data_IF_404729763502
#
_entry.id   IF_404729763502
#
_cell.length_a   1.000
_cell.length_b   1.000
_cell.length_c   1.000
_cell.angle_alpha   90.00
_cell.angle_beta   90.00
_cell.angle_gamma   90.00
#
_symmetry.space_group_name_H-M   'P 1'
#
loop_
_entity.id
_entity.type
_entity.pdbx_description
1 polymer ?
#
# COMPACT_ATOMS: atom_id res chain seq x y z
N UNK A 1 -10.54 -15.51 5.31
CA UNK A 1 -12.01 -14.71 5.20
C UNK A 1 -11.87 -13.33 4.46
N UNK A 2 -12.63 -12.67 4.27
CA UNK A 2 -13.15 -11.64 2.97
C UNK A 2 -13.04 -10.67 4.01
N UNK A 3 -12.78 -9.17 3.52
CA UNK A 3 -13.06 -8.06 4.00
C UNK A 3 -14.25 -7.21 3.31
N UNK A 4 -15.52 -7.14 4.04
CA UNK A 4 -16.53 -6.88 3.24
C UNK A 4 -16.93 -4.81 4.24
N UNK A 5 -17.74 -4.34 2.82
CA UNK A 5 -18.04 -2.96 3.26
C UNK A 5 -19.72 -3.47 2.90
N UNK A 6 -20.73 -2.79 3.67
CA UNK A 6 -21.70 -2.67 4.35
C UNK A 6 -22.52 -0.86 4.06
N UNK A 7 -22.90 -1.20 2.89
CA UNK A 7 -23.66 0.55 2.75
C UNK A 7 -22.27 1.46 4.16
N UNK A 8 -21.52 1.07 3.51
CA UNK A 8 -20.49 2.42 4.26
C UNK A 8 -20.99 3.82 3.51
N UNK A 9 -20.57 4.66 4.82
CA UNK A 9 -21.31 6.23 4.36
C UNK A 9 -20.05 6.96 4.61
N UNK A 10 -19.86 7.99 4.19
CA UNK A 10 -18.69 8.99 5.12
C UNK A 10 -18.83 10.10 4.55
N UNK A 11 -18.83 11.21 5.41
CA UNK A 11 -18.70 12.92 5.06
C UNK A 11 -17.56 13.23 6.14
N UNK A 12 -17.17 14.41 5.51
CA UNK A 12 -16.18 15.44 6.04
C UNK A 12 -16.98 17.00 6.14
N UNK A 13 -17.68 17.13 7.26
CA UNK A 13 -18.38 18.45 7.01
C UNK A 13 -19.69 18.37 6.16
N UNK A 14 -19.73 19.25 5.49
CA UNK A 14 -20.95 19.17 4.15
C UNK A 14 -20.39 18.24 2.77
N UNK A 15 -19.44 17.50 2.78
CA UNK A 15 -18.79 16.54 1.72
C UNK A 15 -18.95 15.63 1.71
N UNK A 16 -19.88 14.79 1.19
CA UNK A 16 -19.60 13.58 1.61
C UNK A 16 -19.37 12.57 -0.03
N UNK A 17 -17.95 11.96 0.76
CA UNK A 17 -16.70 11.35 -0.10
C UNK A 17 -17.37 9.83 -0.17
N UNK A 18 -18.26 9.18 0.55
CA UNK A 18 -18.99 7.83 0.45
C UNK A 18 -20.28 7.98 0.67
N UNK A 19 -21.04 7.18 -0.24
CA UNK A 19 -22.69 7.27 -0.38
C UNK A 19 -22.77 5.57 -0.38
N UNK A 20 -23.38 4.97 0.68
CA UNK A 20 -24.00 3.70 0.78
C UNK A 20 -23.13 2.17 0.01
N UNK A 21 -21.61 2.56 -0.02
CA UNK A 21 -20.70 2.08 -0.72
C UNK A 21 -20.65 0.70 0.17
N UNK A 22 -21.63 -1.17 -0.91
CA UNK A 22 -20.78 -2.14 -0.58
C UNK A 22 -19.98 -3.17 -1.53
N UNK A 23 -18.53 -3.25 -0.99
CA UNK A 23 -18.35 -3.97 -1.67
C UNK A 23 -17.43 -5.52 -0.96
N UNK A 24 -16.43 -6.32 -1.82
CA UNK A 24 -15.98 -7.48 -0.67
C UNK A 24 -14.49 -7.20 -1.62
N UNK A 25 -13.91 -7.34 -0.71
CA UNK A 25 -12.19 -7.87 -0.95
C UNK A 25 -12.28 -9.46 -0.46
N UNK A 26 -11.76 -10.45 -1.18
CA UNK A 26 -11.59 -11.64 -1.39
C UNK A 26 -10.27 -11.81 -0.35
N UNK A 27 -9.85 -12.91 0.34
CA UNK A 27 -8.77 -13.22 0.76
C UNK A 27 -8.03 -13.83 -0.63
N UNK A 28 -6.52 -13.18 -0.48
CA UNK A 28 -5.93 -13.47 -1.45
C UNK A 28 -5.81 -12.46 -2.58
N UNK A 29 -7.12 -11.79 -2.78
CA UNK A 29 -7.40 -10.93 -4.27
C UNK A 29 -6.73 -10.08 -4.01
N UNK A 30 -6.06 -8.91 -5.21
CA UNK A 30 -6.09 -7.79 -5.67
C UNK A 30 -6.83 -6.81 -6.64
N UNK A 31 -7.09 -5.73 -5.57
CA UNK A 31 -8.21 -4.82 -5.88
C UNK A 31 -7.28 -3.83 -6.05
N UNK A 32 -8.07 -2.77 -6.92
CA UNK A 32 -7.20 -1.38 -7.66
C UNK A 32 -8.96 -0.85 -7.38
N UNK A 33 -8.66 0.72 -6.23
CA UNK A 33 -9.93 1.11 -5.96
C UNK A 33 -9.11 2.28 -7.34
N UNK A 34 -10.10 2.16 -8.36
CA UNK A 34 -9.57 3.75 -9.36
C UNK A 34 -10.70 4.75 -9.36
N UNK A 35 -10.37 5.89 -9.52
CA UNK A 35 -11.08 7.23 -9.72
C UNK A 35 -10.49 8.56 -9.90
N UNK A 36 -11.42 9.63 -9.95
CA UNK A 36 -10.21 10.65 -9.70
C UNK A 36 -10.34 11.40 -8.44
N UNK A 37 -9.36 12.15 -8.32
CA UNK A 37 -8.68 12.49 -7.15
C UNK A 37 -9.83 13.16 -6.20
N UNK A 38 -9.85 12.78 -4.61
CA UNK A 38 -11.31 13.21 -4.01
C UNK A 38 -12.47 12.62 -4.23
N UNK A 39 -12.46 11.43 -4.87
CA UNK A 39 -13.66 10.63 -4.68
C UNK A 39 -13.73 9.69 -3.41
N UNK A 40 -12.96 9.97 -2.22
CA UNK A 40 -12.77 9.21 -1.18
C UNK A 40 -11.99 7.94 -0.90
N UNK A 41 -11.08 7.92 -1.96
CA UNK A 41 -10.23 6.49 -2.32
C UNK A 41 -9.75 6.16 -0.71
N UNK A 42 -9.21 7.16 -0.68
CA UNK A 42 -7.51 6.85 0.58
C UNK A 42 -9.18 6.91 2.01
N UNK A 43 -9.61 7.89 2.02
CA UNK A 43 -10.71 7.63 2.68
C UNK A 43 -11.59 6.17 2.80
N UNK A 44 -11.87 5.65 1.56
CA UNK A 44 -12.09 4.02 1.95
C UNK A 44 -10.83 3.43 2.42
N UNK A 45 -9.71 2.96 1.92
CA UNK A 45 -8.67 2.62 2.84
C UNK A 45 -8.53 2.31 3.64
N UNK A 46 -8.59 4.27 4.31
CA UNK A 46 -8.37 4.44 5.87
C UNK A 46 -9.92 3.63 6.81
N UNK A 47 -11.11 3.82 6.32
CA UNK A 47 -11.93 2.68 6.78
C UNK A 47 -11.69 1.27 7.24
N UNK A 48 -11.30 0.93 5.64
CA UNK A 48 -10.87 -0.16 5.29
C UNK A 48 -10.15 -0.82 6.81
N UNK A 49 -8.64 -0.46 6.73
CA UNK A 49 -7.77 -0.41 7.65
C UNK A 49 -8.12 -0.23 9.58
N UNK A 50 -9.31 0.49 9.70
CA UNK A 50 -9.69 0.67 10.96
C UNK A 50 -9.55 2.28 11.56
N UNK A 51 -9.02 3.33 10.82
CA UNK A 51 -7.88 4.03 10.77
C UNK A 51 -8.89 5.56 10.74
N UNK A 52 -9.88 5.23 10.15
CA UNK A 52 -11.65 5.81 9.94
C UNK A 52 -12.99 5.29 10.15
N UNK A 53 -13.74 6.08 10.99
CA UNK A 53 -14.89 5.64 11.10
C UNK A 53 -15.74 5.73 10.22
N UNK A 54 -17.04 5.08 9.67
CA UNK A 54 -17.95 5.16 8.93
C UNK A 54 -18.63 5.72 9.46
N UNK A 55 -19.71 6.96 8.72
CA UNK A 55 -20.59 7.90 9.62
C UNK A 55 -22.20 6.44 9.68
N UNK A 56 -22.06 5.59 8.43
CA UNK A 56 -23.61 4.79 8.33
C UNK A 56 -22.33 3.31 7.76
N UNK A 57 -23.43 2.46 8.04
CA UNK A 57 -22.82 0.94 7.16
C UNK A 57 -21.90 0.77 8.44
N UNK A 58 -21.07 -0.79 7.57
CA UNK A 58 -19.91 -1.38 8.45
C UNK A 58 -19.10 -2.19 7.79
N UNK A 59 -18.03 -2.32 8.34
CA UNK A 59 -16.94 -3.62 7.86
C UNK A 59 -16.84 -4.13 8.56
N UNK A 60 -16.74 -5.78 7.68
CA UNK A 60 -16.94 -6.66 8.53
C UNK A 60 -15.32 -7.83 8.03
N UNK A 61 -14.58 -8.81 8.75
CA UNK A 61 -14.02 -9.08 8.69
C UNK A 61 -12.76 -8.53 8.38
N UNK A 62 -12.42 -7.37 9.12
CA UNK A 62 -11.33 -6.75 9.33
C UNK A 62 -11.11 -6.96 10.70
N UNK A 63 -11.41 -7.05 11.78
CA UNK A 63 -11.05 -7.11 12.99
C UNK A 63 -10.44 -8.56 13.17
N UNK A 64 -8.95 -8.26 14.21
CA UNK A 64 -8.09 -9.70 13.69
C UNK A 64 -6.78 -9.60 12.76
N UNK A 65 -7.17 -8.87 11.54
CA UNK A 65 -6.15 -8.95 10.73
C UNK A 65 -5.03 -8.04 10.78
N UNK A 66 -3.65 -8.35 10.20
CA UNK A 66 -2.62 -7.24 10.27
C UNK A 66 -2.71 -6.38 8.93
N UNK A 67 -2.69 -5.27 8.98
CA UNK A 67 -2.34 -4.19 7.92
C UNK A 67 -1.24 -3.88 7.64
N UNK A 68 -1.06 -3.87 6.80
CA UNK A 68 0.43 -3.07 6.21
C UNK A 68 0.27 -2.17 5.06
N UNK A 69 0.77 -0.92 5.23
CA UNK A 69 0.18 0.22 4.32
C UNK A 69 1.24 1.34 3.76
N UNK A 70 1.48 1.57 2.32
CA UNK A 70 2.45 2.37 2.41
C UNK A 70 1.02 3.40 1.15
N UNK A 71 1.21 4.54 2.35
CA UNK A 71 0.26 5.97 2.15
C UNK A 71 0.84 7.04 1.09
N UNK A 72 -0.05 7.73 0.28
CA UNK A 72 0.69 8.87 -0.70
C UNK A 72 1.97 9.75 0.29
N UNK A 73 1.66 9.69 0.72
CA UNK A 73 2.64 10.18 2.05
C UNK A 73 3.84 8.78 2.30
N UNK A 74 5.15 9.02 2.38
CA UNK A 74 6.16 7.86 2.20
C UNK A 74 5.88 7.80 3.92
N UNK A 75 5.90 8.53 4.80
CA UNK A 75 6.02 8.17 5.90
C UNK A 75 7.08 7.53 6.86
N UNK A 76 8.42 7.65 5.91
CA UNK A 76 9.31 7.53 6.33
C UNK A 76 9.94 8.24 7.83
N UNK A 77 10.94 7.16 8.48
CA UNK A 77 11.76 7.94 9.45
C UNK A 77 12.82 8.28 8.58
N UNK A 78 13.33 9.52 9.01
CA UNK A 78 14.28 10.73 7.76
C UNK A 78 14.99 9.86 7.76
N UNK A 79 15.61 9.64 9.24
CA UNK A 79 17.07 9.76 9.91
C UNK A 79 18.01 8.57 9.80
N UNK A 80 16.71 7.72 9.24
CA UNK A 80 17.03 6.16 9.16
C UNK A 80 17.33 6.23 7.71
N UNK A 81 18.44 5.21 7.32
CA UNK A 81 18.91 4.34 6.23
C UNK A 81 17.54 3.88 5.70
N UNK A 82 17.38 2.99 4.58
CA UNK A 82 16.15 2.35 3.93
C UNK A 82 16.67 1.06 4.76
N UNK A 83 16.93 0.34 4.70
CA UNK A 83 17.55 -0.54 6.06
C UNK A 83 16.88 -0.35 7.13
N UNK A 84 16.85 0.65 7.80
CA UNK A 84 16.69 1.09 9.26
C UNK A 84 15.40 0.95 9.19
N UNK A 85 14.53 1.51 8.34
CA UNK A 85 13.02 1.78 7.88
C UNK A 85 12.14 0.70 8.21
N UNK A 86 12.80 -0.25 7.00
CA UNK A 86 12.42 -1.98 6.85
C UNK A 86 12.33 -2.54 8.19
N UNK A 87 13.53 -2.48 8.83
CA UNK A 87 13.96 -3.24 10.45
C UNK A 87 12.50 -2.70 11.13
N UNK A 88 13.23 -1.23 11.15
CA UNK A 88 11.44 -0.84 12.60
C UNK A 88 10.85 -1.76 12.25
N UNK A 89 9.87 -2.00 10.88
CA UNK A 89 8.90 -1.91 10.77
C UNK A 89 8.34 -3.27 11.11
N UNK A 90 9.58 -4.53 10.24
CA UNK A 90 9.40 -5.90 10.23
C UNK A 90 10.12 -5.85 11.69
N UNK A 91 10.66 -5.44 12.42
CA UNK A 91 11.31 -6.28 13.42
C UNK A 91 12.13 -7.36 12.93
N UNK A 92 12.57 -8.43 14.04
CA UNK A 92 13.51 -9.18 13.69
C UNK A 92 13.56 -10.64 12.64
N UNK A 93 12.26 -10.18 12.41
CA UNK A 93 11.48 -11.03 11.04
C UNK A 93 12.26 -11.37 10.12
N UNK A 94 13.06 -10.09 9.60
CA UNK A 94 13.59 -9.76 8.32
C UNK A 94 15.13 -9.67 8.29
N UNK A 95 15.84 -10.93 7.60
CA UNK A 95 17.17 -11.36 7.01
C UNK A 95 17.80 -10.35 6.22
N UNK A 96 19.43 -10.52 6.61
CA UNK A 96 19.49 -9.35 5.22
C UNK A 96 20.00 -9.91 4.00
N UNK A 97 19.81 -11.28 3.22
CA UNK A 97 19.69 -11.89 2.16
C UNK A 97 18.43 -10.99 1.56
N UNK A 98 17.08 -11.31 2.38
CA UNK A 98 15.99 -10.97 1.79
C UNK A 98 15.60 -9.44 1.48
N UNK A 99 16.30 -8.71 2.57
CA UNK A 99 16.34 -7.58 2.39
C UNK A 99 16.99 -7.16 1.04
N UNK A 100 18.22 -7.58 0.73
CA UNK A 100 19.35 -6.87 -0.31
C UNK A 100 18.44 -7.29 -1.48
N UNK A 101 17.52 -8.94 -1.94
CA UNK A 101 17.35 -9.23 -2.45
C UNK A 101 15.96 -8.23 -3.12
N UNK A 102 15.55 -7.98 -2.20
CA UNK A 102 14.07 -6.53 -2.09
C UNK A 102 15.10 -5.56 -2.38
N UNK A 103 15.62 -4.78 -2.63
CA UNK A 103 16.36 -3.26 -2.72
C UNK A 103 16.73 -4.00 -4.11
N UNK A 104 17.23 -4.78 -4.76
CA UNK A 104 17.87 -4.73 -5.50
C UNK A 104 16.57 -5.06 -6.54
N UNK A 105 15.71 -5.88 -6.04
CA UNK A 105 14.57 -6.08 -7.02
C UNK A 105 13.54 -4.55 -7.31
N UNK A 106 13.66 -3.66 -6.59
CA UNK A 106 12.84 -2.58 -7.00
C UNK A 106 14.56 -1.51 -7.13
N UNK A 107 15.50 -1.75 -7.73
CA UNK A 107 16.15 -1.01 -8.55
C UNK A 107 17.03 -0.20 -7.48
N UNK A 108 16.93 -0.27 -6.07
CA UNK A 108 17.90 0.39 -5.25
C UNK A 108 19.33 -0.08 -5.32
N UNK A 109 20.36 0.51 -5.16
CA UNK A 109 21.30 0.80 -5.14
C UNK A 109 21.89 0.03 -3.38
N UNK A 110 23.34 -0.76 -3.66
CA UNK A 110 23.49 -0.70 -1.82
C UNK A 110 24.09 0.96 -1.04
N UNK A 111 24.44 1.66 -2.49
CA UNK A 111 25.06 3.43 -1.61
C UNK A 111 23.29 3.26 -1.54
N UNK A 112 22.46 3.48 -1.79
CA UNK A 112 21.03 4.26 -1.67
C UNK A 112 20.20 3.42 -0.49
N UNK A 113 20.51 2.24 -0.21
CA UNK A 113 19.75 1.51 1.14
C UNK A 113 20.79 2.13 2.45
N UNK A 114 21.80 2.88 2.38
CA UNK A 114 22.84 2.77 3.26
C UNK A 114 22.67 4.42 3.84
N UNK A 115 22.11 5.14 3.41
CA UNK A 115 22.08 6.56 3.42
C UNK A 115 20.17 7.01 4.14
N UNK A 116 21.10 8.29 4.85
CA UNK A 116 19.56 8.46 5.54
C UNK A 116 18.43 8.62 4.62
N UNK A 117 17.14 8.03 4.48
CA UNK A 117 16.23 8.58 3.31
C UNK A 117 16.17 9.46 3.12
N UNK A 118 16.01 10.41 4.40
CA UNK A 118 15.68 12.32 3.88
C UNK A 118 16.74 12.57 2.42
N UNK A 119 17.70 12.29 2.37
CA UNK A 119 18.76 12.09 0.94
C UNK A 119 18.58 11.45 -0.07
N UNK A 120 17.71 10.67 -0.10
CA UNK A 120 17.04 9.79 -1.09
C UNK A 120 16.20 10.70 -1.96
N UNK A 121 16.26 10.29 -3.51
CA UNK A 121 15.07 10.60 -4.47
C UNK A 121 13.78 10.83 -3.93
N UNK A 122 12.70 11.44 -4.24
CA UNK A 122 11.32 10.90 -4.38
C UNK A 122 10.75 9.66 -4.87
N UNK A 123 11.87 9.27 -5.79
CA UNK A 123 11.26 7.83 -6.34
C UNK A 123 12.00 6.66 -5.73
N UNK A 124 13.02 7.31 -4.82
CA UNK A 124 13.92 6.42 -3.70
C UNK A 124 12.86 6.13 -2.87
N UNK A 125 12.47 6.76 -2.17
CA UNK A 125 12.15 6.97 -0.93
C UNK A 125 10.92 6.53 -1.04
N UNK A 126 9.93 6.25 -2.39
CA UNK A 126 8.73 5.60 -2.43
C UNK A 126 8.81 4.39 -2.53
N UNK A 127 10.01 3.71 -3.56
CA UNK A 127 10.32 2.44 -3.47
C UNK A 127 10.65 2.01 -1.57
N UNK A 128 11.43 2.61 -0.68
CA UNK A 128 11.39 2.30 0.45
C UNK A 128 10.07 1.75 0.92
N UNK A 129 9.55 3.01 1.16
CA UNK A 129 8.09 2.91 1.99
C UNK A 129 7.18 1.23 1.12
N UNK A 130 7.17 1.69 -0.54
CA UNK A 130 6.65 0.36 -0.73
C UNK A 130 7.11 -0.93 -0.08
N UNK A 131 8.74 -1.18 -0.23
CA UNK A 131 9.46 -2.17 0.62
C UNK A 131 8.74 -2.26 1.79
N UNK A 132 8.83 -1.42 2.67
CA UNK A 132 8.26 -1.32 4.11
C UNK A 132 6.94 -1.81 4.61
N UNK A 133 6.42 -1.82 3.70
CA UNK A 133 4.61 -2.35 3.50
C UNK A 133 4.68 -3.45 2.85
N UNK A 134 5.38 -4.20 2.14
CA UNK A 134 5.21 -5.47 1.31
C UNK A 134 5.98 -6.12 2.20
N UNK A 135 6.96 -6.03 2.64
CA UNK A 135 7.85 -7.05 3.95
C UNK A 135 7.41 -6.99 5.53
N UNK A 136 6.41 -5.97 5.79
CA UNK A 136 5.97 -6.24 7.12
C UNK A 136 5.34 -7.25 7.16
N UNK A 137 4.87 -8.23 7.94
CA UNK A 137 4.13 -9.44 8.39
C UNK A 137 2.54 -8.67 8.05
N UNK A 138 1.66 -9.11 7.79
CA UNK A 138 0.63 -8.66 6.83
C UNK A 138 -0.77 -9.58 6.46
N UNK A 139 -1.70 -9.16 6.98
CA UNK A 139 -2.48 -10.18 6.21
C UNK A 139 -3.16 -9.12 4.98
N UNK A 140 -3.47 -7.86 5.41
CA UNK A 140 -3.62 -6.84 3.80
C UNK A 140 -2.61 -6.38 3.70
N UNK A 141 -2.64 -5.84 2.84
CA UNK A 141 -1.45 -4.84 2.10
C UNK A 141 -2.27 -4.02 1.70
N UNK A 142 -2.33 -2.47 1.80
CA UNK A 142 -2.87 -1.26 1.29
C UNK A 142 -1.80 -0.17 0.52
N UNK A 143 -1.82 0.02 -0.50
CA UNK A 143 -0.86 1.12 -1.54
C UNK A 143 -1.48 2.11 -1.95
N UNK A 144 -1.05 3.28 -1.66
CA UNK A 144 -2.13 4.50 -1.94
C UNK A 144 -1.25 5.17 -3.20
N UNK A 145 -1.58 5.00 -4.15
CA UNK A 145 -0.72 5.41 -5.17
C UNK A 145 1.06 5.38 -5.51
N UNK A 146 0.96 3.81 -5.43
CA UNK A 146 1.90 3.31 -5.19
C UNK A 146 3.40 3.60 -6.11
N UNK A 147 3.17 3.96 -7.18
CA UNK A 147 4.26 3.83 -8.16
C UNK A 147 4.40 5.22 -8.91
N UNK A 148 3.40 6.73 -7.73
CA UNK A 148 3.77 7.87 -7.74
C UNK A 148 4.86 8.51 -8.50
N UNK A 149 5.48 9.03 -9.57
CA UNK A 149 6.64 9.91 -9.61
C UNK A 149 8.00 8.41 -9.67
N UNK A 150 7.68 7.53 -10.48
CA UNK A 150 8.23 6.51 -10.45
C UNK A 150 8.65 6.23 -12.52
N UNK A 151 9.85 6.37 -12.77
CA UNK A 151 10.26 6.32 -14.34
C UNK A 151 9.34 4.90 -14.47
N UNK A 152 9.17 4.68 -16.26
CA UNK A 152 8.77 3.26 -16.07
C UNK A 152 9.04 1.89 -15.90
N UNK A 153 10.42 1.81 -15.99
CA UNK A 153 11.62 0.96 -15.44
C UNK A 153 11.43 0.52 -14.31
N UNK A 154 11.37 1.32 -13.50
CA UNK A 154 11.25 1.39 -11.70
C UNK A 154 10.01 0.83 -11.66
N UNK A 155 8.73 1.67 -12.07
CA UNK A 155 7.38 1.01 -12.33
C UNK A 155 7.30 -0.50 -12.20
N UNK A 156 7.73 -0.91 -13.52
CA UNK A 156 7.27 -2.24 -13.55
C UNK A 156 7.81 -2.92 -12.79
N UNK A 157 9.62 -2.77 -12.42
CA UNK A 157 10.06 -3.20 -11.03
C UNK A 157 9.04 -3.74 -10.02
N UNK A 158 8.88 -2.31 -9.69
CA UNK A 158 8.11 -2.18 -8.63
C UNK A 158 6.86 -3.10 -8.19
N UNK A 159 6.42 -2.45 -9.72
CA UNK A 159 4.69 -3.62 -9.91
C UNK A 159 5.02 -5.66 -9.97
N UNK A 160 6.30 -5.82 -10.74
CA UNK A 160 6.48 -7.10 -10.41
C UNK A 160 7.11 -7.70 -9.19
N UNK A 161 7.59 -6.54 -8.45
CA UNK A 161 7.87 -6.78 -6.66
C UNK A 161 6.98 -7.19 -5.72
N UNK A 162 5.51 -6.16 -6.44
CA UNK A 162 3.92 -6.03 -5.24
C UNK A 162 3.43 -7.49 -5.79
N UNK A 163 3.35 -8.07 -7.09
CA UNK A 163 2.89 -9.02 -7.74
C UNK A 163 3.23 -10.43 -6.84
N UNK A 164 4.53 -10.25 -6.27
CA UNK A 164 5.14 -11.50 -5.54
C UNK A 164 5.28 -12.05 -4.69
N UNK A 165 4.84 -10.52 -3.91
CA UNK A 165 4.78 -10.44 -2.41
C UNK A 165 3.69 -10.79 -2.17
N UNK A 166 2.41 -10.32 -2.96
CA UNK A 166 1.12 -10.61 -2.29
C UNK A 166 0.91 -11.81 -2.15
N UNK A 167 1.51 -12.58 -2.64
CA UNK A 167 1.07 -14.68 -2.55
C UNK A 167 0.43 -14.80 -1.47
N UNK A 168 -0.88 -14.66 -1.12
CA UNK A 168 -2.08 -15.34 -0.41
C UNK A 168 -2.53 -14.00 0.61
N UNK A 169 -1.99 -13.07 0.21
CA UNK A 169 -1.98 -11.79 1.25
C UNK A 169 -3.28 -11.03 0.41
N UNK A 170 -4.57 -10.03 0.82
CA UNK A 170 -5.54 -8.71 0.01
C UNK A 170 -4.34 -8.24 -0.30
N UNK A 171 -4.83 -7.76 -1.48
CA UNK A 171 -3.69 -6.14 -1.95
C UNK A 171 -5.03 -5.75 -2.25
N UNK A 172 -5.48 -4.39 -1.49
CA UNK A 172 -5.80 -2.87 -1.60
C UNK A 172 -5.13 -1.98 -2.53
N UNK A 173 -5.54 -1.29 -3.32
CA UNK A 173 -4.03 -0.45 -4.42
C UNK A 173 -5.07 0.52 -4.57
N UNK A 174 -4.88 1.86 -4.13
CA UNK A 174 -5.57 2.89 -4.73
C UNK A 174 -4.98 3.51 -5.92
N UNK A 175 -4.86 4.21 -6.76
CA UNK A 175 -4.14 4.44 -8.06
C UNK A 175 -5.43 5.09 -8.89
N UNK A 176 -5.05 6.55 -9.96
CA UNK A 176 -5.51 6.74 -10.58
C UNK A 176 -5.05 6.23 -12.37
N UNK A 177 -4.08 5.95 -12.33
CA UNK A 177 -3.46 5.21 -13.53
C UNK A 177 -4.02 3.72 -13.76
N UNK A 178 -4.94 4.02 -14.87
CA UNK A 178 -5.11 2.81 -15.74
C UNK A 178 -4.46 1.58 -16.20
N UNK A 179 -3.27 1.96 -16.17
CA UNK A 179 -2.07 1.31 -16.69
C UNK A 179 -2.14 0.05 -15.29
N UNK A 180 -1.79 0.44 -13.66
CA UNK A 180 -1.44 -0.01 -12.50
C UNK A 180 -2.47 -1.48 -12.44
N UNK A 181 -3.63 -1.29 -12.53
CA UNK A 181 -4.22 -2.33 -12.30
C UNK A 181 -3.48 -3.77 -13.28
N UNK A 182 -3.83 -3.71 -14.50
CA UNK A 182 -2.73 -4.79 -15.31
C UNK A 182 -1.77 -4.41 -14.90
N UNK A 183 -0.68 -3.90 -14.72
CA UNK A 183 0.30 -4.11 -13.92
C UNK A 183 0.47 -5.02 -12.62
N UNK A 184 -0.43 -4.62 -11.56
CA UNK A 184 -0.49 -5.53 -10.28
C UNK A 184 -1.72 -7.02 -10.75
N UNK A 185 -2.21 -7.45 -11.93
CA UNK A 185 -3.26 -8.54 -12.17
C UNK A 185 -4.08 -8.13 -11.29
N UNK A 186 -5.06 -7.12 -11.19
CA UNK A 186 -5.82 -6.53 -10.22
C UNK A 186 -6.77 -6.70 -10.35
N UNK A 187 -7.98 -6.99 -9.94
CA UNK A 187 -9.41 -6.69 -10.48
C UNK A 187 -9.96 -5.00 -10.17
N UNK A 188 -10.60 -4.40 -10.98
CA UNK A 188 -10.88 -2.93 -10.76
C UNK A 188 -12.25 -2.72 -10.07
N UNK A 189 -12.08 -1.86 -9.50
CA UNK A 189 -13.27 -1.15 -8.90
C UNK A 189 -13.64 0.28 -8.58
#
# INVERSE_FOLDING_TARGET
MSIELVNVSKAFGETQVLRGLSERFAQGEAVCVMGRSGLGKTTLARIVMGLEKPDAGAVRGAKGKRFAAAFQEDRLVERLSAQGNLRFACGAALDEPRMAEAFAAVGLTPQDVEKPVGELSGGQRRRVALLRALMAPADVVVLDEPFKGLDEAARQAAAAYVRRMQAGRTLLCITHEEGDAALLGARVF
#
